data_IF_759548699393
#
_entry.id   IF_759548699393
#
_cell.length_a   1.000
_cell.length_b   1.000
_cell.length_c   1.000
_cell.angle_alpha   90.00
_cell.angle_beta   90.00
_cell.angle_gamma   90.00
#
_symmetry.space_group_name_H-M   'P 1'
#
loop_
_entity.id
_entity.type
_entity.pdbx_description
1 polymer ?
#
# COMPACT_ATOMS: atom_id res chain seq x y z
N UNK A 1 20.87 21.64 24.66
CA UNK A 1 19.65 22.37 23.42
C UNK A 1 19.56 21.25 22.77
N UNK A 2 18.59 20.58 22.52
CA UNK A 2 18.62 19.59 21.11
C UNK A 2 18.11 20.39 19.79
N UNK A 3 18.91 20.59 18.54
CA UNK A 3 18.96 20.81 17.17
C UNK A 3 17.93 20.08 16.76
N UNK A 4 16.71 20.49 15.98
CA UNK A 4 16.24 19.63 14.91
C UNK A 4 16.43 19.69 13.47
N UNK A 5 16.78 18.48 13.08
CA UNK A 5 17.35 18.66 12.13
C UNK A 5 16.25 18.15 10.74
N UNK A 6 16.06 18.97 8.98
CA UNK A 6 15.28 18.60 8.66
C UNK A 6 16.13 18.05 7.50
N UNK A 7 15.44 16.73 6.85
CA UNK A 7 16.19 16.35 5.58
C UNK A 7 14.84 15.73 4.55
N UNK A 8 15.33 15.85 3.09
CA UNK A 8 14.37 15.82 2.12
C UNK A 8 14.84 14.44 1.66
N UNK A 9 14.51 13.60 1.18
CA UNK A 9 15.09 12.28 0.00
C UNK A 9 14.13 12.35 -1.14
N UNK A 10 14.36 12.86 -2.46
CA UNK A 10 14.06 12.52 -3.42
C UNK A 10 14.05 11.29 -4.15
N UNK A 11 12.82 10.73 -5.05
CA UNK A 11 12.86 9.59 -5.33
C UNK A 11 14.19 8.80 -6.03
N UNK A 12 14.49 8.09 -5.59
CA UNK A 12 16.08 7.18 -5.76
C UNK A 12 17.61 7.98 -5.78
N UNK A 13 17.02 8.75 -4.83
CA UNK A 13 18.41 9.78 -4.42
C UNK A 13 18.81 9.45 -2.58
N UNK A 14 19.93 10.25 -2.48
CA UNK A 14 20.24 10.18 -0.80
C UNK A 14 19.37 11.14 0.01
N UNK A 15 19.34 10.67 1.02
CA UNK A 15 18.71 11.23 2.02
C UNK A 15 20.02 12.82 2.36
N UNK A 16 19.23 13.70 2.59
CA UNK A 16 19.96 14.89 2.32
C UNK A 16 19.65 15.67 2.81
N UNK A 17 20.35 16.40 3.86
CA UNK A 17 19.98 17.51 5.08
C UNK A 17 19.13 18.30 4.62
N UNK A 18 18.20 19.41 5.12
CA UNK A 18 18.07 20.66 3.99
C UNK A 18 18.25 21.51 5.22
N UNK A 19 17.88 22.00 6.55
CA UNK A 19 18.05 22.84 7.56
C UNK A 19 17.72 22.05 8.57
N UNK A 20 18.41 22.51 9.72
CA UNK A 20 18.32 22.43 11.00
C UNK A 20 18.38 24.40 12.11
N UNK A 21 17.57 23.60 13.03
CA UNK A 21 17.11 24.65 14.14
C UNK A 21 17.78 24.31 15.62
N UNK A 22 18.69 25.48 16.14
CA UNK A 22 19.38 25.49 17.53
C UNK A 22 18.58 26.21 18.26
N UNK A 23 18.14 26.08 19.17
CA UNK A 23 17.74 27.19 20.40
C UNK A 23 17.32 28.77 19.64
N UNK A 24 16.80 29.34 18.75
CA UNK A 24 16.38 30.26 18.66
C UNK A 24 17.13 30.79 16.68
N UNK A 25 18.08 29.94 16.82
CA UNK A 25 19.06 30.26 15.43
C UNK A 25 18.90 29.09 14.44
N UNK A 26 18.00 29.20 13.39
CA UNK A 26 17.94 28.37 11.75
C UNK A 26 19.40 28.47 11.10
N UNK A 27 19.81 27.67 10.80
CA UNK A 27 21.03 27.32 10.04
C UNK A 27 20.37 26.64 8.84
N UNK A 28 20.80 27.48 8.03
CA UNK A 28 20.02 26.62 6.70
C UNK A 28 21.43 26.01 5.60
N UNK A 29 21.55 24.81 5.36
CA UNK A 29 22.62 24.47 4.42
C UNK A 29 22.79 25.44 3.36
N UNK A 30 23.70 25.73 2.58
CA UNK A 30 24.36 26.51 1.59
C UNK A 30 23.20 26.51 0.12
N UNK A 31 22.79 25.17 0.10
CA UNK A 31 22.49 24.48 -1.70
C UNK A 31 21.10 24.70 -1.68
N UNK A 32 20.40 25.28 -0.49
CA UNK A 32 18.60 25.62 -0.80
C UNK A 32 18.34 26.86 -0.61
N UNK A 33 17.33 27.09 -2.09
CA UNK A 33 16.73 28.38 -2.15
C UNK A 33 15.76 28.68 -0.54
N UNK A 34 16.43 29.37 0.49
CA UNK A 34 16.12 29.37 1.70
C UNK A 34 14.88 30.84 2.00
N UNK A 35 14.65 31.28 0.82
CA UNK A 35 13.16 32.08 0.73
C UNK A 35 12.10 31.40 0.65
N UNK A 36 12.13 30.08 0.63
CA UNK A 36 11.23 28.92 0.12
C UNK A 36 10.80 27.68 1.46
N UNK A 37 11.97 27.54 1.99
CA UNK A 37 11.54 26.87 3.11
C UNK A 37 12.23 27.81 4.82
N UNK A 38 10.75 27.23 5.47
CA UNK A 38 11.13 28.36 6.36
C UNK A 38 10.21 27.48 7.73
N UNK A 39 11.03 27.23 8.63
CA UNK A 39 11.39 26.64 10.05
C UNK A 39 10.52 27.26 11.09
N UNK A 40 9.67 26.84 11.53
CA UNK A 40 8.55 27.46 13.07
C UNK A 40 8.77 26.55 14.37
N UNK A 41 9.56 26.85 15.64
CA UNK A 41 9.04 26.14 16.38
C UNK A 41 8.16 26.46 17.50
N UNK A 42 6.78 25.67 17.79
CA UNK A 42 6.14 26.37 18.74
C UNK A 42 6.47 25.20 20.04
N UNK A 43 7.26 26.20 21.28
CA UNK A 43 8.13 25.55 22.37
C UNK A 43 7.05 25.09 23.46
N UNK A 44 5.81 25.44 23.43
CA UNK A 44 4.95 25.16 24.53
C UNK A 44 4.25 23.21 23.75
N UNK A 45 4.24 23.05 22.39
CA UNK A 45 3.93 22.12 21.65
C UNK A 45 4.92 21.09 21.43
N UNK A 46 6.41 21.19 22.04
CA UNK A 46 7.55 20.22 21.20
C UNK A 46 7.08 20.29 19.91
N UNK A 47 6.50 21.24 19.01
CA UNK A 47 6.26 21.05 17.70
C UNK A 47 7.37 21.72 16.53
N UNK A 48 7.98 21.19 15.80
CA UNK A 48 8.78 21.64 14.80
C UNK A 48 7.94 21.83 13.17
N UNK A 49 7.92 22.58 12.74
CA UNK A 49 7.38 22.91 11.41
C UNK A 49 8.01 23.23 10.53
N UNK A 50 7.93 23.11 9.50
CA UNK A 50 8.57 23.02 7.87
C UNK A 50 7.20 23.56 7.07
N UNK A 51 7.84 24.72 6.86
CA UNK A 51 6.40 25.53 5.33
C UNK A 51 7.81 25.81 4.75
N UNK A 52 6.90 25.05 3.01
CA UNK A 52 7.45 25.04 2.10
C UNK A 52 6.51 26.67 1.12
N UNK A 53 7.06 27.10 0.70
CA UNK A 53 6.15 28.30 -0.06
C UNK A 53 6.67 27.85 -1.49
N UNK A 54 5.30 28.54 -2.01
CA UNK A 54 4.89 27.61 -3.51
C UNK A 54 5.78 26.94 -4.40
N UNK A 55 5.24 26.07 -3.40
CA UNK A 55 5.14 24.40 -3.97
C UNK A 55 5.72 23.78 -5.58
N UNK A 56 6.48 23.80 -5.89
CA UNK A 56 7.18 23.53 -7.57
C UNK A 56 6.70 21.95 -7.10
N UNK A 57 6.88 21.05 -8.69
CA UNK A 57 6.88 19.72 -8.93
C UNK A 57 8.39 19.31 -8.16
N UNK A 58 9.66 19.96 -8.69
CA UNK A 58 10.43 19.85 -7.34
C UNK A 58 10.84 19.12 -6.50
N UNK A 59 9.93 19.93 -5.80
CA UNK A 59 9.64 19.74 -4.75
C UNK A 59 9.18 18.38 -3.41
N UNK A 60 8.81 17.67 -4.66
CA UNK A 60 7.97 16.09 -4.48
C UNK A 60 9.76 15.59 -3.91
N UNK A 61 8.97 14.76 -2.67
CA UNK A 61 9.89 14.05 -2.07
C UNK A 61 9.50 13.69 -0.39
N UNK A 62 9.98 12.52 0.08
CA UNK A 62 9.71 11.86 1.62
C UNK A 62 10.60 13.16 2.14
N UNK A 63 10.21 13.89 3.27
CA UNK A 63 10.61 14.86 3.99
C UNK A 63 10.58 13.92 5.61
N UNK A 64 11.90 14.36 6.27
CA UNK A 64 11.96 13.46 7.49
C UNK A 64 12.81 14.55 8.43
N UNK A 65 12.26 14.50 9.85
CA UNK A 65 12.75 14.92 10.63
C UNK A 65 13.40 14.12 12.02
N UNK A 66 14.72 14.93 12.41
CA UNK A 66 15.43 14.20 13.14
C UNK A 66 16.57 14.81 14.13
N UNK A 67 16.51 14.34 15.09
CA UNK A 67 17.40 14.64 16.25
C UNK A 67 18.22 14.08 17.11
N UNK A 68 19.29 14.68 17.44
CA UNK A 68 20.54 13.88 17.69
C UNK A 68 19.94 13.97 19.75
N UNK A 69 20.12 12.02 20.17
CA UNK A 69 20.02 11.89 21.65
C UNK A 69 21.62 11.35 22.07
N UNK A 70 21.64 11.49 23.21
CA UNK A 70 22.52 10.56 23.68
C UNK A 70 22.07 9.58 24.35
N UNK A 71 23.41 8.40 24.34
CA UNK A 71 22.94 7.16 24.93
C UNK A 71 23.53 6.90 26.19
N UNK A 72 23.43 7.21 27.61
CA UNK A 72 23.67 7.49 28.96
C UNK A 72 24.40 5.76 28.78
N UNK A 73 24.09 4.33 28.38
CA UNK A 73 24.47 3.46 28.73
C UNK A 73 25.81 3.18 27.73
N UNK A 74 25.68 4.07 26.73
CA UNK A 74 27.20 3.54 25.68
C UNK A 74 27.99 4.74 25.18
N UNK A 75 27.75 5.93 25.81
CA UNK A 75 28.31 7.43 26.01
C UNK A 75 28.56 7.88 24.43
N UNK A 76 27.50 7.35 24.01
CA UNK A 76 27.44 8.10 22.38
C UNK A 76 26.60 8.97 21.48
N UNK A 77 26.61 9.99 20.73
CA UNK A 77 25.19 10.45 20.30
C UNK A 77 25.08 9.73 19.18
N UNK A 78 23.41 9.74 18.76
CA UNK A 78 22.76 8.88 17.98
C UNK A 78 21.65 9.47 17.62
N UNK A 79 20.95 9.49 16.11
CA UNK A 79 20.40 10.03 15.28
C UNK A 79 19.25 9.37 15.18
N UNK A 80 18.10 10.26 15.58
CA UNK A 80 16.06 9.47 15.86
C UNK A 80 15.86 10.42 14.40
N UNK A 81 15.78 9.39 13.60
CA UNK A 81 14.29 9.81 12.82
C UNK A 81 12.41 9.40 13.34
N UNK A 82 12.31 10.46 12.91
CA UNK A 82 10.76 10.33 12.60
C UNK A 82 10.25 9.52 11.29
N UNK A 83 9.06 9.11 11.24
CA UNK A 83 8.61 8.02 9.98
C UNK A 83 8.42 9.02 8.71
N UNK A 84 8.71 9.93 8.58
CA UNK A 84 8.62 11.23 7.59
C UNK A 84 7.31 11.16 7.05
N UNK A 85 7.31 12.24 5.74
CA UNK A 85 6.53 12.47 5.44
C UNK A 85 6.34 12.26 3.95
N UNK A 86 5.58 11.92 2.59
CA UNK A 86 5.80 12.35 1.70
C UNK A 86 4.98 13.19 0.62
N UNK A 87 5.73 14.17 0.18
CA UNK A 87 4.75 15.22 -0.60
C UNK A 87 5.12 14.41 -1.83
N UNK A 88 3.73 14.62 -2.58
CA UNK A 88 2.94 14.52 -4.09
C UNK A 88 2.98 16.08 -4.47
N UNK A 89 3.58 16.55 -5.42
CA UNK A 89 2.92 17.96 -6.36
C UNK A 89 2.55 17.53 -7.28
N UNK A 90 1.16 17.73 -7.76
CA UNK A 90 0.63 17.12 -8.74
C UNK A 90 -0.30 17.93 -9.02
N UNK A 91 -1.11 18.51 -10.52
CA UNK A 91 -2.25 19.12 -10.58
C UNK A 91 -3.26 18.67 -10.95
N UNK A 92 -3.29 17.04 -10.63
CA UNK A 92 -4.82 15.87 -10.54
C UNK A 92 -5.17 16.04 -9.74
N UNK A 93 -6.77 16.24 -9.46
CA UNK A 93 -7.28 15.91 -8.04
C UNK A 93 -7.50 14.60 -7.76
N UNK A 94 -7.54 14.45 -6.24
CA UNK A 94 -7.74 13.09 -5.67
C UNK A 94 -9.06 12.73 -5.94
N UNK A 95 -8.77 11.19 -5.76
CA UNK A 95 -9.38 9.83 -6.16
C UNK A 95 -9.41 9.21 -5.21
N UNK A 96 -11.12 9.04 -4.28
CA UNK A 96 -10.97 8.14 -3.56
C UNK A 96 -10.55 6.49 -4.13
N UNK A 97 -10.28 5.61 -3.46
CA UNK A 97 -10.63 3.64 -3.49
C UNK A 97 -12.07 3.68 -4.53
N UNK A 98 -11.45 3.37 -5.89
CA UNK A 98 -12.86 2.68 -6.71
C UNK A 98 -13.45 1.56 -6.04
N UNK A 99 -12.23 0.36 -5.72
CA UNK A 99 -12.83 -0.70 -5.15
C UNK A 99 -11.90 -0.63 -3.96
N UNK A 100 -12.82 -1.25 -3.00
CA UNK A 100 -12.19 -2.42 -1.61
C UNK A 100 -12.87 -3.20 -0.67
N UNK A 101 -12.43 -4.02 -0.87
CA UNK A 101 -12.69 -5.14 -0.40
C UNK A 101 -11.81 -5.87 0.45
N UNK A 102 -12.17 -7.12 0.76
CA UNK A 102 -11.31 -8.24 1.80
C UNK A 102 -11.83 -9.91 1.00
N UNK A 103 -10.48 -10.06 0.66
CA UNK A 103 -10.52 -11.93 0.84
C UNK A 103 -10.05 -12.64 1.55
N UNK A 104 -10.57 -13.79 1.85
CA UNK A 104 -10.45 -14.55 2.91
C UNK A 104 -9.92 -16.29 2.09
N UNK A 105 -8.75 -16.25 2.17
CA UNK A 105 -8.10 -17.47 2.07
C UNK A 105 -7.88 -18.35 3.47
N UNK A 106 -7.63 -19.66 3.49
CA UNK A 106 -7.37 -20.75 4.63
C UNK A 106 -6.13 -21.43 3.71
N UNK A 107 -5.12 -21.30 4.77
CA UNK A 107 -3.82 -21.41 4.42
C UNK A 107 -2.71 -22.62 5.87
N UNK A 108 -3.02 -23.69 5.68
CA UNK A 108 -2.51 -24.87 6.65
C UNK A 108 -3.07 -24.10 7.97
N UNK A 109 -3.20 -24.23 9.22
CA UNK A 109 -3.17 -23.81 10.36
C UNK A 109 -4.07 -22.38 10.49
N UNK A 110 -4.13 -21.50 9.44
CA UNK A 110 -3.92 -20.15 9.71
C UNK A 110 -5.21 -19.62 8.81
N UNK A 111 -5.69 -18.73 8.93
CA UNK A 111 -6.59 -17.83 8.55
C UNK A 111 -6.25 -16.75 8.18
N UNK A 112 -5.87 -16.34 6.16
CA UNK A 112 -5.48 -15.23 5.83
C UNK A 112 -6.56 -14.27 5.59
N UNK A 113 -6.87 -13.18 5.59
CA UNK A 113 -7.51 -12.21 5.11
C UNK A 113 -6.39 -11.35 4.29
N UNK A 114 -6.85 -11.28 3.27
CA UNK A 114 -6.35 -9.68 2.14
C UNK A 114 -7.12 -8.57 2.28
N UNK A 115 -7.02 -7.58 2.26
CA UNK A 115 -7.47 -6.46 1.74
C UNK A 115 -6.50 -5.44 0.73
N UNK A 116 -7.43 -5.37 -0.63
CA UNK A 116 -7.02 -5.15 -1.62
C UNK A 116 -7.78 -3.78 -1.93
N UNK A 117 -6.82 -2.48 -1.75
CA UNK A 117 -8.22 -1.37 -2.17
C UNK A 117 -6.74 -0.71 -3.40
N UNK A 118 -7.86 -0.49 -4.22
CA UNK A 118 -7.49 -0.32 -6.07
C UNK A 118 -7.86 1.28 -6.40
N UNK A 119 -6.82 1.57 -7.56
CA UNK A 119 -7.10 2.64 -8.40
C UNK A 119 -8.21 3.88 -7.52
N UNK A 120 -6.83 4.37 -6.44
CA UNK A 120 -6.87 5.08 -6.19
C UNK A 120 -5.94 6.44 -6.19
N UNK A 121 -5.72 7.73 -6.25
CA UNK A 121 -5.08 9.15 -6.51
C UNK A 121 -4.95 10.37 -5.36
N UNK A 122 -3.96 10.38 -4.63
CA UNK A 122 -2.39 10.09 -4.75
C UNK A 122 -2.14 9.20 -4.26
N UNK A 123 -0.57 8.50 -4.64
CA UNK A 123 -0.32 6.96 -3.69
C UNK A 123 0.20 7.14 -2.27
N UNK A 124 -0.27 7.52 -1.11
CA UNK A 124 0.21 8.33 -0.49
C UNK A 124 -1.67 7.48 0.67
N UNK A 125 -1.51 6.83 1.16
CA UNK A 125 -2.36 5.50 1.28
C UNK A 125 -2.07 4.93 2.84
N UNK A 126 -2.90 5.19 4.00
CA UNK A 126 -2.40 4.38 4.92
C UNK A 126 -3.48 3.30 5.25
N UNK A 127 -3.10 1.72 5.65
CA UNK A 127 -3.74 1.34 6.13
C UNK A 127 -3.45 0.19 7.14
N UNK A 128 -4.59 0.20 8.25
CA UNK A 128 -4.92 -0.84 9.24
C UNK A 128 -5.79 -1.97 9.53
N UNK A 129 -5.23 -2.75 10.01
CA UNK A 129 -5.82 -3.86 10.58
C UNK A 129 -6.33 -3.23 12.20
N UNK A 130 -7.91 -3.31 12.14
CA UNK A 130 -8.28 -3.24 13.87
C UNK A 130 -9.33 -4.22 14.24
N UNK A 131 -9.17 -4.52 15.84
CA UNK A 131 -10.39 -5.70 16.20
C UNK A 131 -11.19 -5.18 16.49
N UNK A 132 -12.19 -6.07 16.93
CA UNK A 132 -13.92 -6.00 17.46
C UNK A 132 -13.52 -4.89 19.17
N UNK A 133 -12.27 -4.81 19.35
CA UNK A 133 -12.34 -4.15 20.50
C UNK A 133 -11.26 -2.80 20.06
N UNK A 134 -11.43 -2.11 19.14
CA UNK A 134 -11.54 -1.03 18.11
C UNK A 134 -9.65 -0.83 18.56
N UNK A 135 -8.86 -2.21 18.34
CA UNK A 135 -7.21 -1.73 19.29
C UNK A 135 -6.69 -2.14 17.40
N UNK A 136 -5.29 -1.60 17.29
CA UNK A 136 -4.55 -1.51 16.09
C UNK A 136 -4.22 -3.07 16.01
N UNK A 137 -4.21 -3.70 15.03
CA UNK A 137 -3.43 -4.62 14.87
C UNK A 137 -1.86 -4.91 14.14
N UNK A 138 -1.00 -5.10 14.47
CA UNK A 138 0.39 -5.21 13.98
C UNK A 138 1.22 -6.65 13.60
N UNK A 139 0.47 -7.14 14.63
CA UNK A 139 1.66 -8.75 14.74
C UNK A 139 0.31 -9.26 13.42
N UNK A 140 1.39 -9.93 12.53
CA UNK A 140 1.04 -10.65 11.46
C UNK A 140 0.40 -9.92 10.78
N UNK A 141 0.26 -8.87 10.57
CA UNK A 141 0.16 -7.81 9.56
C UNK A 141 1.03 -7.69 8.60
N UNK A 142 0.93 -7.50 7.13
CA UNK A 142 1.99 -6.85 5.87
C UNK A 142 0.84 -5.94 5.19
N UNK A 143 1.67 -4.97 4.65
CA UNK A 143 1.35 -4.31 3.66
C UNK A 143 2.63 -4.08 2.66
N UNK A 144 2.04 -4.07 1.76
CA UNK A 144 2.45 -4.25 0.37
C UNK A 144 2.89 -2.97 -0.13
N UNK A 145 4.16 -2.66 -1.08
CA UNK A 145 4.24 -1.41 -1.66
C UNK A 145 3.18 -1.00 -2.35
N UNK A 146 3.06 0.38 -2.54
CA UNK A 146 2.20 0.54 -2.96
C UNK A 146 2.40 0.76 -4.91
N UNK A 147 1.81 -0.09 -5.61
CA UNK A 147 2.14 -0.21 -6.80
C UNK A 147 0.89 1.03 -7.63
N UNK A 148 1.76 0.92 -9.01
CA UNK A 148 0.72 2.31 -9.98
C UNK A 148 0.03 1.44 -11.43
N UNK A 149 -1.01 1.34 -11.39
CA UNK A 149 -1.32 0.81 -12.74
C UNK A 149 -0.90 1.26 -13.84
N UNK A 150 -0.32 0.20 -14.54
CA UNK A 150 0.35 0.53 -16.53
C UNK A 150 -0.63 0.97 -17.18
N UNK A 151 -1.71 0.80 -17.05
CA UNK A 151 -2.77 1.45 -18.16
C UNK A 151 -3.58 3.00 -17.47
N UNK A 152 -4.12 3.09 -15.97
CA UNK A 152 -4.62 4.27 -15.48
C UNK A 152 -3.43 4.70 -14.50
N UNK A 153 -3.32 6.16 -14.54
CA UNK A 153 -2.04 6.89 -13.42
C UNK A 153 -2.90 6.93 -12.12
N UNK A 154 -3.03 5.68 -11.72
CA UNK A 154 -4.00 5.59 -10.17
C UNK A 154 -3.14 4.32 -9.70
N UNK A 155 -3.22 4.64 -8.17
CA UNK A 155 -2.29 3.66 -7.52
C UNK A 155 -3.25 2.66 -6.88
N UNK A 156 -2.16 1.46 -6.37
CA UNK A 156 -3.36 0.46 -5.43
C UNK A 156 -2.45 -0.07 -4.28
N UNK A 157 -3.26 -0.55 -3.74
CA UNK A 157 -2.25 -1.23 -2.35
C UNK A 157 -3.11 -2.77 -1.72
N UNK A 158 -2.23 -3.79 -1.45
CA UNK A 158 -2.80 -4.82 -0.79
C UNK A 158 -2.24 -4.92 0.86
N UNK A 159 -2.96 -5.66 2.10
CA UNK A 159 -2.35 -5.23 2.87
C UNK A 159 -3.12 -6.91 3.58
N UNK A 160 -2.17 -7.59 4.24
CA UNK A 160 -2.95 -9.35 4.63
C UNK A 160 -2.84 -8.77 6.12
N UNK A 161 -3.67 -9.67 6.85
CA UNK A 161 -3.52 -10.58 8.14
C UNK A 161 -3.31 -11.67 8.19
N UNK A 162 -2.80 -12.53 8.95
CA UNK A 162 -2.78 -13.93 9.18
C UNK A 162 -3.14 -14.28 10.54
N UNK A 163 -4.25 -15.21 10.71
CA UNK A 163 -5.14 -15.18 11.85
C UNK A 163 -5.01 -16.49 12.59
N UNK A 164 -4.72 -17.39 13.44
CA UNK A 164 -4.65 -18.42 14.13
C UNK A 164 -5.92 -19.25 14.30
N UNK A 165 -6.12 -20.55 13.81
CA UNK A 165 -7.31 -20.54 13.54
C UNK A 165 -8.44 -20.56 14.56
N UNK A 166 -7.56 -20.91 16.39
CA UNK A 166 -8.52 -20.44 17.29
C UNK A 166 -9.01 -19.51 17.32
N UNK A 167 -8.54 -18.41 16.84
CA UNK A 167 -8.97 -16.80 16.50
C UNK A 167 -10.24 -16.63 15.29
N UNK A 168 -10.30 -17.86 14.49
CA UNK A 168 -11.17 -17.52 13.42
C UNK A 168 -12.53 -16.49 13.68
N UNK A 169 -13.08 -16.94 14.28
CA UNK A 169 -14.79 -16.05 14.84
C UNK A 169 -14.61 -14.98 15.61
N UNK A 170 -13.27 -14.33 15.24
CA UNK A 170 -13.01 -12.51 15.74
C UNK A 170 -13.11 -12.03 14.82
N UNK A 171 -14.26 -11.24 14.45
CA UNK A 171 -13.81 -9.99 13.85
C UNK A 171 -12.58 -9.34 13.34
N UNK A 172 -12.41 -8.56 12.67
CA UNK A 172 -11.55 -7.85 12.13
C UNK A 172 -11.74 -6.88 10.90
N UNK A 173 -11.36 -5.80 10.92
CA UNK A 173 -11.66 -5.05 10.38
C UNK A 173 -9.95 -3.81 9.23
N UNK A 174 -10.33 -3.96 8.30
CA UNK A 174 -9.52 -3.30 7.40
C UNK A 174 -10.15 -2.10 6.99
N UNK A 175 -9.20 -1.04 7.38
CA UNK A 175 -9.23 0.39 7.47
C UNK A 175 -8.12 1.11 6.68
N UNK A 176 -8.81 2.17 5.75
CA UNK A 176 -7.45 3.23 5.19
C UNK A 176 -7.70 4.57 5.34
N UNK A 177 -6.93 5.37 5.49
CA UNK A 177 -7.03 6.65 5.58
C UNK A 177 -6.32 7.22 4.15
N UNK A 178 -7.60 7.85 3.37
CA UNK A 178 -6.67 8.57 2.16
C UNK A 178 -6.80 9.95 1.90
N UNK A 179 -6.00 10.92 1.62
CA UNK A 179 -6.79 12.03 1.43
C UNK A 179 -8.32 12.41 1.12
N UNK A 180 -8.54 11.48 0.17
CA UNK A 180 -10.05 11.94 -0.12
C UNK A 180 -11.40 11.76 0.50
N UNK A 181 -10.41 10.24 1.69
CA UNK A 181 -11.92 9.71 2.23
C UNK A 181 -11.08 8.36 3.22
N UNK A 182 -11.67 8.47 4.14
CA UNK A 182 -11.49 6.92 5.26
C UNK A 182 -12.11 6.00 5.14
N UNK A 183 -12.46 5.01 5.36
CA UNK A 183 -12.96 3.52 4.99
C UNK A 183 -12.61 2.59 5.47
N UNK A 184 -13.60 1.62 6.29
CA UNK A 184 -12.92 0.33 6.78
C UNK A 184 -14.17 -0.41 6.32
N UNK A 185 -13.90 -2.05 6.20
CA UNK A 185 -14.14 -2.81 5.98
C UNK A 185 -14.20 -4.31 7.03
N UNK A 186 -15.08 -5.41 7.15
CA UNK A 186 -14.87 -6.25 7.94
C UNK A 186 -14.66 -7.47 7.63
N UNK A 187 -14.43 -8.45 8.45
CA UNK A 187 -13.63 -9.37 7.57
C UNK A 187 -15.12 -10.48 7.67
N UNK A 188 -16.01 -10.31 8.22
CA UNK A 188 -17.16 -11.32 8.55
C UNK A 188 -18.46 -10.30 7.91
N UNK A 189 -17.90 -8.90 6.55
CA UNK A 189 -19.00 -8.93 5.75
C UNK A 189 -19.28 -10.07 4.99
N UNK A 190 -20.87 -9.53 3.97
CA UNK A 190 -21.22 -10.98 2.94
C UNK A 190 -20.14 -11.19 2.11
N UNK A 191 -18.89 -12.24 2.05
CA UNK A 191 -18.44 -12.70 1.29
C UNK A 191 -19.47 -13.17 0.54
N UNK A 192 -19.91 -12.68 -0.76
CA UNK A 192 -20.01 -13.69 -1.91
C UNK A 192 -19.48 -15.20 -2.12
N UNK A 193 -19.49 -16.16 -1.40
CA UNK A 193 -18.85 -17.05 -1.30
C UNK A 193 -19.04 -17.37 -3.03
N UNK A 194 -18.40 -17.53 -4.15
CA UNK A 194 -18.73 -17.93 -5.41
C UNK A 194 -18.52 -19.38 -4.95
N UNK A 195 -19.33 -19.98 -4.13
CA UNK A 195 -19.22 -21.55 -4.39
C UNK A 195 -19.54 -22.18 -5.58
N UNK A 196 -18.73 -22.54 -6.62
CA UNK A 196 -18.59 -23.01 -7.81
C UNK A 196 -19.66 -24.69 -7.07
N UNK A 197 -20.80 -24.92 -7.19
CA UNK A 197 -21.19 -26.23 -6.80
C UNK A 197 -21.48 -26.30 -8.66
N UNK A 198 -20.90 -27.21 -8.85
CA UNK A 198 -20.61 -27.90 -9.92
C UNK A 198 -21.96 -28.93 -9.64
N UNK A 199 -22.92 -28.63 -10.72
CA UNK A 199 -23.95 -29.15 -10.91
C UNK A 199 -24.27 -29.11 -12.05
N UNK A 200 -24.11 -29.87 -13.57
CA UNK A 200 -24.17 -30.03 -14.83
C UNK A 200 -25.51 -30.47 -14.76
N UNK A 201 -26.48 -29.32 -15.02
CA UNK A 201 -27.89 -30.01 -16.05
C UNK A 201 -27.86 -28.61 -16.81
N UNK A 202 -28.39 -28.99 -18.38
CA UNK A 202 -28.87 -28.01 -18.96
C UNK A 202 -29.78 -27.26 -18.93
N UNK A 203 -30.31 -26.00 -19.00
CA UNK A 203 -31.57 -25.31 -18.79
C UNK A 203 -31.51 -24.26 -17.88
N UNK A 204 -31.56 -22.93 -19.00
CA UNK A 204 -31.59 -21.55 -18.94
C UNK A 204 -32.36 -21.22 -17.67
N UNK A 205 -32.24 -20.87 -15.99
CA UNK A 205 -33.40 -20.46 -15.59
C UNK A 205 -32.41 -19.21 -14.57
N UNK A 206 -33.27 -18.18 -14.67
CA UNK A 206 -33.02 -16.74 -13.97
C UNK A 206 -33.85 -16.63 -12.62
N UNK A 207 -33.23 -16.38 -11.44
CA UNK A 207 -33.47 -17.25 -10.08
C UNK A 207 -33.16 -15.17 -9.38
N UNK A 208 -34.46 -14.81 -9.35
CA UNK A 208 -34.26 -13.56 -8.20
C UNK A 208 -34.32 -14.21 -6.46
N UNK A 209 -33.52 -12.91 -6.55
CA UNK A 209 -32.84 -12.71 -5.12
C UNK A 209 -33.16 -11.68 -4.72
N UNK A 210 -34.49 -10.97 -3.81
CA UNK A 210 -34.67 -10.04 -3.79
C UNK A 210 -33.66 -9.51 -2.63
N UNK A 211 -33.21 -7.98 -2.46
CA UNK A 211 -32.71 -7.42 -1.16
C UNK A 211 -31.19 -6.84 -1.55
N UNK A 212 -30.82 -6.63 -2.51
CA UNK A 212 -29.86 -5.45 -3.04
C UNK A 212 -30.30 -4.72 -4.09
N UNK A 213 -29.93 -3.18 -3.25
CA UNK A 213 -29.99 -2.01 -4.66
C UNK A 213 -29.67 -2.14 -5.63
N UNK A 214 -30.10 -2.31 -6.85
CA UNK A 214 -29.87 -2.63 -8.15
C UNK A 214 -28.46 -2.18 -8.97
N UNK A 215 -27.80 -2.77 -9.52
CA UNK A 215 -27.22 -2.84 -10.79
C UNK A 215 -27.64 -4.47 -11.60
N UNK A 216 -28.51 -4.23 -12.80
CA UNK A 216 -28.51 -5.10 -12.97
C UNK A 216 -27.52 -6.17 -13.88
N UNK A 217 -26.57 -7.11 -13.41
CA UNK A 217 -25.71 -7.64 -14.50
C UNK A 217 -26.24 -8.94 -14.53
N UNK A 218 -26.69 -9.24 -16.23
CA UNK A 218 -26.93 -10.51 -16.27
C UNK A 218 -25.37 -10.72 -16.67
N UNK A 219 -24.97 -11.70 -15.98
CA UNK A 219 -23.90 -12.64 -16.08
C UNK A 219 -23.99 -13.40 -17.39
N UNK A 220 -23.72 -13.08 -18.53
CA UNK A 220 -23.77 -14.00 -19.33
C UNK A 220 -22.02 -12.98 -20.09
N UNK A 221 -21.01 -13.97 -20.00
CA UNK A 221 -20.06 -14.35 -20.48
C UNK A 221 -18.74 -12.67 -20.35
N UNK A 222 -18.46 -13.55 -18.88
CA UNK A 222 -17.31 -12.97 -18.38
C UNK A 222 -15.84 -13.83 -17.53
N UNK A 223 -16.40 -14.90 -17.58
CA UNK A 223 -15.68 -15.91 -17.16
C UNK A 223 -14.82 -17.07 -18.46
N UNK A 224 -15.24 -17.03 -19.74
CA UNK A 224 -14.41 -17.67 -20.70
C UNK A 224 -13.15 -17.01 -21.15
N UNK A 225 -12.93 -15.39 -21.26
CA UNK A 225 -11.92 -15.16 -21.63
C UNK A 225 -10.76 -15.25 -20.19
N UNK A 226 -11.03 -15.35 -19.25
CA UNK A 226 -9.74 -15.78 -18.73
C UNK A 226 -9.17 -16.84 -18.33
N UNK A 227 -10.17 -18.03 -18.01
CA UNK A 227 -9.65 -19.33 -18.29
C UNK A 227 -9.06 -19.55 -19.33
N UNK A 228 -9.13 -19.36 -20.73
CA UNK A 228 -8.72 -19.19 -21.66
C UNK A 228 -7.28 -18.65 -21.73
N UNK A 229 -7.22 -17.40 -21.22
CA UNK A 229 -5.38 -16.71 -21.45
C UNK A 229 -4.84 -17.16 -20.43
N UNK A 230 -5.22 -17.82 -19.26
CA UNK A 230 -4.48 -18.84 -18.22
C UNK A 230 -4.14 -20.02 -18.48
N UNK A 231 -5.32 -20.94 -19.50
CA UNK A 231 -4.62 -22.21 -20.35
C UNK A 231 -3.77 -21.85 -21.46
N UNK A 232 -3.83 -20.65 -22.31
CA UNK A 232 -2.66 -20.48 -23.36
C UNK A 232 -1.47 -20.19 -22.56
N UNK A 233 -1.37 -19.06 -21.68
CA UNK A 233 0.09 -18.91 -20.28
C UNK A 233 0.97 -20.06 -20.36
N UNK A 234 -0.18 -21.22 -19.73
CA UNK A 234 0.54 -22.09 -19.24
C UNK A 234 1.01 -23.52 -20.54
N UNK A 235 0.50 -23.43 -21.69
CA UNK A 235 0.63 -24.26 -22.70
C UNK A 235 1.76 -23.22 -23.23
N UNK A 236 1.91 -21.90 -23.12
CA UNK A 236 3.35 -21.39 -23.77
C UNK A 236 4.62 -21.96 -23.34
N UNK A 237 4.32 -22.06 -21.83
CA UNK A 237 5.50 -22.24 -20.93
C UNK A 237 5.81 -23.25 -21.31
N UNK A 238 5.11 -24.49 -21.03
CA UNK A 238 5.39 -25.60 -21.26
C UNK A 238 6.22 -25.56 -22.66
N UNK A 239 5.76 -25.43 -23.77
CA UNK A 239 6.21 -25.41 -25.07
C UNK A 239 7.53 -24.60 -24.97
N UNK A 240 7.73 -23.29 -24.43
CA UNK A 240 9.15 -23.56 -24.24
C UNK A 240 10.26 -24.23 -23.45
N UNK A 241 9.43 -24.46 -22.39
CA UNK A 241 10.45 -25.54 -21.69
C UNK A 241 10.79 -27.04 -22.58
N UNK A 242 9.44 -27.84 -23.30
CA UNK A 242 9.90 -28.60 -23.96
C UNK A 242 11.21 -28.21 -25.39
N UNK A 243 10.85 -26.82 -25.60
CA UNK A 243 11.81 -26.81 -26.56
C UNK A 243 13.42 -26.50 -26.15
N UNK A 244 13.59 -25.96 -24.74
CA UNK A 244 14.07 -25.75 -24.11
C UNK A 244 15.29 -27.14 -24.24
N UNK A 245 14.73 -28.27 -23.66
CA UNK A 245 15.21 -29.41 -23.50
C UNK A 245 15.64 -29.89 -24.78
N UNK A 246 15.02 -29.78 -26.12
CA UNK A 246 14.78 -30.15 -27.73
C UNK A 246 16.31 -29.86 -27.93
N UNK A 247 16.31 -28.62 -27.73
CA UNK A 247 18.21 -28.24 -27.98
C UNK A 247 18.86 -28.29 -27.20
N UNK A 248 18.92 -28.61 -25.91
CA UNK A 248 19.97 -29.32 -24.92
C UNK A 248 20.48 -30.44 -25.34
N UNK A 249 19.26 -31.04 -25.59
CA UNK A 249 19.57 -32.71 -26.45
C UNK A 249 20.28 -32.44 -27.60
N UNK A 250 19.81 -31.83 -28.36
CA UNK A 250 20.56 -31.71 -29.20
C UNK A 250 21.97 -30.87 -29.19
N UNK A 251 22.07 -30.21 -28.29
CA UNK A 251 23.45 -30.21 -28.10
C UNK A 251 24.75 -31.33 -27.52
N UNK A 252 24.10 -31.84 -27.10
CA UNK A 252 24.71 -33.30 -26.33
C UNK A 252 25.04 -34.37 -27.37
N UNK A 253 24.11 -34.48 -28.66
CA UNK A 253 24.85 -35.31 -30.30
C UNK A 253 25.22 -34.36 -31.03
N UNK A 254 25.54 -33.30 -30.78
CA UNK A 254 26.56 -32.58 -31.72
C UNK A 254 27.64 -32.19 -31.33
N UNK A 255 28.27 -32.69 -30.03
CA UNK A 255 29.47 -32.27 -29.63
C UNK A 255 29.67 -33.45 -28.58
#
# INVERSE_FOLDING_TARGET
KTAIHWYQQKENKTLMRMIYFTSGATVVDDSLQRHRYMIQTVSRQKLCILTIRNVLPDDAASYYCAYWTLSVVYDYYYKVFGSGTKLIVSDKGNSAPAHFEILRERHKNELVYVCLIEKFYPGVIRVKWIDEANKEVTQNVVTGDVWKSAEEEMYSVSSWLSVPLENKDKKYFCSYEHESKEDSLSTQGKHCILKFLWTIHPGSTCFFLGGCRTLMFCLAFVTDHLTHKAAQLVYIVLLLKSFMYYVIILLFFFF
#
